data_IF_797606679818
#
_entry.id   IF_797606679818
#
_cell.length_a   1.000
_cell.length_b   1.000
_cell.length_c   1.000
_cell.angle_alpha   90.00
_cell.angle_beta   90.00
_cell.angle_gamma   90.00
#
_symmetry.space_group_name_H-M   'P 1'
#
loop_
_entity.id
_entity.type
_entity.pdbx_description
1 polymer ?
#
# COMPACT_ATOMS: atom_id res chain seq x y z
N UNK A 1 14.70 -14.45 7.40
CA UNK A 1 13.85 -14.07 6.56
C UNK A 1 13.23 -12.65 7.34
N UNK A 2 13.28 -11.61 7.02
CA UNK A 2 13.00 -10.28 7.33
C UNK A 2 11.25 -10.41 7.54
N UNK A 3 10.75 -10.49 8.64
CA UNK A 3 9.21 -10.17 8.89
C UNK A 3 8.55 -9.18 7.81
N UNK A 4 7.85 -8.98 6.85
CA UNK A 4 7.28 -7.22 6.28
C UNK A 4 5.81 -7.28 7.20
N UNK A 5 5.89 -6.11 7.64
CA UNK A 5 4.65 -5.23 8.41
C UNK A 5 3.83 -4.58 7.89
N UNK A 6 2.09 -4.26 7.67
CA UNK A 6 1.86 -3.35 7.69
C UNK A 6 2.27 -2.32 7.99
N UNK A 7 2.27 -1.03 6.84
CA UNK A 7 2.50 0.31 7.11
C UNK A 7 1.66 0.89 6.36
N UNK A 8 1.27 1.94 6.65
CA UNK A 8 0.36 2.71 6.12
C UNK A 8 1.23 3.88 5.57
N UNK A 9 0.82 4.72 4.51
CA UNK A 9 1.54 6.34 4.48
C UNK A 9 0.52 7.23 4.75
N UNK A 10 1.27 8.41 4.97
CA UNK A 10 0.61 9.63 5.43
C UNK A 10 0.82 10.42 4.58
N UNK A 11 0.48 12.02 4.71
CA UNK A 11 0.48 13.12 3.93
C UNK A 11 1.85 13.36 3.73
N UNK A 12 2.90 12.97 4.46
CA UNK A 12 3.99 13.20 4.27
C UNK A 12 5.24 12.10 3.32
N UNK A 13 4.19 11.10 3.29
CA UNK A 13 4.96 10.32 2.57
C UNK A 13 5.16 10.45 0.65
N UNK A 14 6.49 9.70 0.33
CA UNK A 14 6.67 10.12 -1.07
C UNK A 14 5.66 9.39 -2.03
N UNK A 15 5.54 9.30 -3.46
CA UNK A 15 5.44 9.04 -4.52
C UNK A 15 5.67 7.41 -4.68
N UNK A 16 6.92 6.65 -4.01
CA UNK A 16 7.26 6.05 -3.80
C UNK A 16 8.26 5.46 -2.26
N UNK A 17 8.17 4.60 -1.74
CA UNK A 17 8.38 4.32 -0.39
C UNK A 17 9.11 3.07 -0.30
N UNK A 18 10.00 2.84 -0.02
CA UNK A 18 10.85 1.84 0.05
C UNK A 18 10.72 1.22 -1.44
N UNK A 19 11.02 1.94 -2.12
CA UNK A 19 11.01 0.85 -4.02
C UNK A 19 9.21 0.39 -4.48
N UNK A 20 8.36 0.28 -3.44
CA UNK A 20 6.79 0.57 -3.78
C UNK A 20 5.86 1.40 -3.88
N UNK A 21 5.36 1.36 -5.33
CA UNK A 21 4.56 2.78 -6.15
C UNK A 21 3.42 2.98 -4.86
N UNK A 22 3.67 4.41 -4.27
CA UNK A 22 2.40 4.81 -3.87
C UNK A 22 1.70 5.08 -5.21
N UNK A 23 0.22 4.95 -4.85
CA UNK A 23 -0.62 5.81 -5.72
C UNK A 23 -1.23 7.04 -5.36
N UNK A 24 -1.08 7.78 -6.52
CA UNK A 24 -1.49 9.30 -6.14
C UNK A 24 -2.78 9.56 -6.71
N UNK A 25 -3.55 10.72 -5.91
CA UNK A 25 -4.72 11.37 -5.79
C UNK A 25 -4.46 12.39 -6.14
N UNK A 26 -5.72 13.13 -6.86
CA UNK A 26 -6.02 14.60 -7.29
C UNK A 26 -6.46 15.23 -5.96
N UNK A 27 -6.12 16.06 -4.67
CA UNK A 27 -6.67 16.40 -4.02
C UNK A 27 -7.60 17.99 -4.30
N UNK A 28 -8.35 18.01 -3.92
CA UNK A 28 -9.92 18.84 -4.06
C UNK A 28 -8.97 20.01 -4.62
N UNK A 29 -7.55 20.76 -4.36
CA UNK A 29 -7.57 21.75 -5.15
C UNK A 29 -6.52 21.42 -6.16
N UNK A 30 -6.48 20.25 -6.85
CA UNK A 30 -5.88 20.15 -8.05
C UNK A 30 -4.48 19.66 -7.80
N UNK A 31 -3.90 19.53 -7.00
CA UNK A 31 -2.73 19.24 -6.77
C UNK A 31 -2.69 17.84 -6.76
N UNK A 32 -1.31 16.80 -7.36
CA UNK A 32 -1.12 15.81 -7.46
C UNK A 32 -0.62 15.13 -5.87
N UNK A 33 -1.40 14.48 -5.01
CA UNK A 33 -0.79 14.41 -3.28
C UNK A 33 -0.54 12.53 -3.46
N UNK A 34 0.29 12.05 -3.23
CA UNK A 34 0.53 10.47 -2.73
C UNK A 34 -0.85 10.29 -1.97
N UNK A 35 -1.68 9.23 -1.94
CA UNK A 35 -3.01 8.07 -1.82
C UNK A 35 -2.27 8.18 -0.18
N UNK A 36 -2.57 9.08 0.88
CA UNK A 36 -3.03 9.05 2.44
C UNK A 36 -3.68 7.83 2.85
N UNK A 37 -3.07 6.83 3.80
CA UNK A 37 -3.69 5.42 4.37
C UNK A 37 -3.42 4.35 3.65
N UNK A 38 -2.54 4.55 2.06
CA UNK A 38 -2.19 3.23 1.72
C UNK A 38 -1.44 2.63 2.10
N UNK A 39 -2.12 1.09 2.15
CA UNK A 39 -0.95 0.17 2.87
C UNK A 39 0.20 -0.45 2.19
N UNK A 40 1.42 -0.78 2.64
CA UNK A 40 2.57 -0.90 2.09
C UNK A 40 2.90 -2.20 3.02
N UNK A 41 4.16 -3.24 2.52
CA UNK A 41 4.24 -4.11 3.44
C UNK A 41 5.59 -3.93 3.44
N UNK A 42 6.08 -3.71 4.08
CA UNK A 42 7.70 -3.21 4.23
C UNK A 42 8.62 -4.07 5.40
N UNK A 43 9.85 -4.24 5.80
CA UNK A 43 10.14 -4.98 6.30
C UNK A 43 10.97 -3.60 7.70
N UNK A 44 11.31 -3.91 8.89
CA UNK A 44 11.66 -2.79 10.11
C UNK A 44 12.77 -1.83 9.19
N UNK A 45 13.65 -2.81 8.46
CA UNK A 45 14.87 -2.01 7.98
C UNK A 45 14.18 -1.04 7.29
N UNK A 46 13.30 -1.45 6.19
CA UNK A 46 12.81 -0.27 5.24
C UNK A 46 12.15 0.82 5.49
N UNK A 47 11.37 0.29 6.88
CA UNK A 47 10.68 1.05 7.20
C UNK A 47 11.27 2.12 8.20
N UNK A 48 12.54 1.43 8.89
CA UNK A 48 13.17 2.42 9.70
C UNK A 48 13.90 3.83 8.43
N UNK A 49 14.12 3.85 7.27
CA UNK A 49 14.53 5.30 6.74
C UNK A 49 13.70 5.88 5.54
N UNK A 50 12.70 5.09 5.72
CA UNK A 50 11.09 5.92 5.61
C UNK A 50 10.61 6.82 6.21
N UNK A 51 10.72 8.31 5.36
CA UNK A 51 9.97 9.05 6.47
C UNK A 51 8.48 9.73 5.29
N UNK A 52 7.53 9.16 6.44
CA UNK A 52 5.67 9.67 5.97
C UNK A 52 5.25 8.27 5.86
N UNK A 53 5.72 7.15 6.49
CA UNK A 53 4.88 6.07 6.85
C UNK A 53 4.71 5.84 8.12
N UNK A 54 3.18 5.02 8.97
CA UNK A 54 3.29 4.46 10.13
C UNK A 54 2.91 3.34 10.40
N UNK A 55 2.95 2.39 11.36
CA UNK A 55 2.80 1.27 11.95
C UNK A 55 1.22 1.13 11.63
N UNK A 56 1.14 0.10 10.98
CA UNK A 56 -0.65 0.10 10.30
C UNK A 56 -1.04 -1.32 11.57
N UNK A 57 -1.02 -0.69 13.41
CA UNK A 57 -1.19 -1.82 14.50
C UNK A 57 -2.20 -2.57 14.07
N UNK A 58 -3.17 -2.16 13.24
CA UNK A 58 -4.23 -3.75 12.75
C UNK A 58 -3.78 -4.46 11.59
N UNK A 59 -3.25 -5.43 11.67
CA UNK A 59 -3.58 -6.56 10.42
C UNK A 59 -4.60 -6.08 9.45
N UNK A 60 -4.75 -4.78 9.03
CA UNK A 60 -5.48 -5.08 7.51
C UNK A 60 -5.83 -6.30 6.88
N UNK A 61 -6.36 -7.07 7.46
CA UNK A 61 -6.91 -8.77 6.94
C UNK A 61 -7.04 -8.22 5.24
N UNK A 62 -5.56 -8.55 5.23
CA UNK A 62 -5.46 -8.61 3.43
C UNK A 62 -6.67 -9.42 3.25
N UNK A 63 -7.73 -8.27 2.50
CA UNK A 63 -8.88 -9.16 2.02
C UNK A 63 -8.40 -10.29 0.81
N UNK A 64 -8.62 -11.21 1.25
CA UNK A 64 -7.66 -12.35 0.69
C UNK A 64 -7.45 -11.65 -1.01
N UNK A 65 -6.25 -11.69 -1.40
CA UNK A 65 -5.95 -11.50 -2.94
C UNK A 65 -6.10 -13.15 -3.15
N UNK A 66 -7.73 -13.13 -3.78
CA UNK A 66 -7.56 -14.30 -4.45
C UNK A 66 -6.74 -14.48 -5.38
N UNK A 67 -6.17 -15.51 -5.31
CA UNK A 67 -4.88 -15.68 -6.43
C UNK A 67 -5.67 -15.49 -7.73
N UNK A 68 -5.96 -14.79 -8.73
CA UNK A 68 -6.98 -14.67 -9.56
C UNK A 68 -6.78 -13.98 -10.66
N UNK A 69 -5.16 -14.23 -10.84
CA UNK A 69 -5.21 -13.57 -12.23
C UNK A 69 -5.45 -15.02 -13.55
N UNK A 70 -6.05 -14.96 -13.82
CA UNK A 70 -7.14 -15.99 -14.76
C UNK A 70 -8.09 -15.63 -15.81
N UNK A 71 -8.09 -15.04 -16.98
CA UNK A 71 -9.24 -15.65 -18.10
C UNK A 71 -9.80 -16.88 -17.55
N UNK A 72 -10.96 -17.12 -17.34
CA UNK A 72 -11.71 -18.25 -18.22
C UNK A 72 -13.10 -18.51 -17.50
N UNK A 73 -13.89 -18.08 -18.43
CA UNK A 73 -15.11 -18.67 -19.10
C UNK A 73 -16.05 -19.34 -18.03
N UNK A 74 -17.64 -18.90 -18.17
CA UNK A 74 -18.61 -19.94 -17.82
C UNK A 74 -19.12 -20.13 -16.96
N UNK A 75 -20.17 -19.77 -16.36
CA UNK A 75 -21.71 -20.41 -16.37
C UNK A 75 -22.70 -19.58 -15.86
N UNK A 76 -23.31 -19.55 -16.54
CA UNK A 76 -25.47 -18.84 -16.32
C UNK A 76 -25.94 -20.13 -16.49
N UNK A 77 -26.69 -20.46 -15.94
CA UNK A 77 -27.58 -21.73 -16.29
C UNK A 77 -28.94 -21.37 -16.94
#
# INVERSE_FOLDING_TARGET
MTEKKAYRTTELAGYFVAGQRVPSVQDGDGNRAPKVGHILYLTDAEAKYEQGIEKADEPIVAAPLSPGKGASKTVEA
#
